data_IF_186222276337
#
_entry.id   IF_186222276337
#
_cell.length_a   1.000
_cell.length_b   1.000
_cell.length_c   1.000
_cell.angle_alpha   90.00
_cell.angle_beta   90.00
_cell.angle_gamma   90.00
#
_symmetry.space_group_name_H-M   'P 1'
#
loop_
_entity.id
_entity.type
_entity.pdbx_description
1 polymer ?
#
# COMPACT_ATOMS: atom_id res chain seq x y z
N UNK A 1 -46.62 -45.07 4.08
CA UNK A 1 -44.91 -44.73 3.87
C UNK A 1 -45.25 -43.04 3.79
N UNK A 2 -44.15 -42.46 4.77
CA UNK A 2 -43.78 -41.20 4.44
C UNK A 2 -42.35 -40.98 4.83
N UNK A 3 -42.66 -40.33 3.50
CA UNK A 3 -40.92 -40.01 2.95
C UNK A 3 -40.14 -39.03 3.80
N UNK A 4 -39.47 -39.08 4.54
CA UNK A 4 -39.13 -37.65 5.23
C UNK A 4 -37.67 -37.43 4.43
N UNK A 5 -37.76 -36.35 3.64
CA UNK A 5 -37.12 -35.60 2.97
C UNK A 5 -35.98 -34.74 4.01
N UNK A 6 -34.31 -35.06 4.21
CA UNK A 6 -33.69 -34.11 4.99
C UNK A 6 -33.25 -33.51 4.57
N UNK A 7 -33.27 -32.31 4.09
CA UNK A 7 -32.62 -31.04 3.72
C UNK A 7 -31.31 -30.99 4.40
N UNK A 8 -30.64 -31.60 4.00
CA UNK A 8 -28.79 -30.91 4.36
C UNK A 8 -28.73 -29.44 4.08
N UNK A 9 -28.64 -28.75 5.16
CA UNK A 9 -28.06 -27.16 5.09
C UNK A 9 -26.76 -27.23 5.01
N UNK A 10 -25.75 -27.31 3.96
CA UNK A 10 -24.30 -26.87 3.62
C UNK A 10 -24.40 -25.27 3.92
N UNK A 11 -24.12 -25.19 5.67
CA UNK A 11 -23.49 -23.67 5.62
C UNK A 11 -22.18 -23.78 4.88
N UNK A 12 -21.71 -22.97 3.57
CA UNK A 12 -21.08 -21.93 3.11
C UNK A 12 -20.49 -21.13 4.43
N UNK A 13 -19.39 -21.53 4.73
CA UNK A 13 -18.58 -20.65 5.84
C UNK A 13 -17.55 -19.84 4.66
N UNK A 14 -18.40 -18.07 3.99
CA UNK A 14 -17.40 -17.55 3.31
C UNK A 14 -16.49 -17.28 3.88
N UNK A 15 -15.33 -18.13 3.41
CA UNK A 15 -13.40 -17.30 4.19
C UNK A 15 -13.78 -15.84 3.74
N UNK A 16 -13.86 -14.57 4.35
CA UNK A 16 -13.80 -13.41 3.58
C UNK A 16 -11.93 -13.37 3.29
N UNK A 17 -12.00 -14.04 1.83
CA UNK A 17 -10.39 -13.61 1.49
C UNK A 17 -10.07 -11.93 1.94
N UNK A 18 -9.00 -11.95 2.64
CA UNK A 18 -8.06 -10.58 2.47
C UNK A 18 -8.00 -10.10 1.32
N UNK A 19 -8.56 -9.17 0.95
CA UNK A 19 -8.90 -8.02 -0.69
C UNK A 19 -7.60 -7.28 -0.06
N UNK A 20 -7.10 -7.10 0.62
CA UNK A 20 -5.51 -6.64 0.52
C UNK A 20 -4.83 -7.02 -0.47
N UNK A 21 -3.79 -6.09 -1.35
CA UNK A 21 -2.40 -6.29 -1.81
C UNK A 21 -1.69 -6.81 -1.12
N UNK A 22 -0.91 -7.83 -0.61
CA UNK A 22 0.31 -8.39 -0.69
C UNK A 22 1.31 -7.87 -0.80
N UNK A 23 2.37 -7.85 -0.16
CA UNK A 23 4.23 -7.96 -0.21
C UNK A 23 4.36 -8.77 -0.96
N UNK A 24 4.77 -9.24 -2.37
CA UNK A 24 4.80 -10.17 -2.84
C UNK A 24 6.78 -10.87 -3.17
N UNK A 25 7.08 -11.37 -2.75
CA UNK A 25 8.65 -11.58 -3.38
C UNK A 25 8.94 -11.28 -4.66
N UNK A 26 7.89 -12.46 -5.48
CA UNK A 26 7.98 -12.70 -6.32
C UNK A 26 8.22 -11.96 -7.88
N UNK A 27 6.98 -10.49 -6.94
CA UNK A 27 7.05 -9.49 -8.09
C UNK A 27 8.45 -8.67 -8.64
N UNK A 28 8.69 -8.20 -9.71
CA UNK A 28 9.72 -7.31 -9.97
C UNK A 28 8.71 -5.74 -9.88
N UNK A 29 9.48 -4.99 -8.98
CA UNK A 29 9.45 -3.63 -8.86
C UNK A 29 9.77 -2.70 -9.63
N UNK A 30 10.56 -3.17 -10.48
CA UNK A 30 10.81 -2.15 -12.05
C UNK A 30 9.47 -2.42 -12.75
N UNK A 31 8.95 -3.41 -13.17
CA UNK A 31 7.97 -3.19 -14.32
C UNK A 31 6.56 -2.71 -13.55
N UNK A 32 6.25 -3.06 -12.26
CA UNK A 32 5.26 -2.18 -11.16
C UNK A 32 5.55 -0.95 -11.16
N UNK A 33 6.78 -0.21 -11.09
CA UNK A 33 7.08 0.77 -11.44
C UNK A 33 6.78 1.40 -12.36
N UNK A 34 7.00 0.54 -13.59
CA UNK A 34 6.87 1.26 -14.87
C UNK A 34 5.00 1.48 -15.17
N UNK A 35 4.66 -0.14 -14.82
CA UNK A 35 3.21 0.73 -15.11
C UNK A 35 2.50 1.55 -14.38
N UNK A 36 2.80 1.86 -13.20
CA UNK A 36 2.61 3.19 -12.11
C UNK A 36 2.78 4.50 -12.67
N UNK A 37 3.66 4.73 -13.35
CA UNK A 37 4.15 5.63 -14.27
C UNK A 37 3.23 5.53 -15.35
N UNK A 38 2.78 4.71 -16.29
CA UNK A 38 1.94 4.95 -17.07
C UNK A 38 0.60 5.06 -16.55
N UNK A 39 0.13 4.80 -15.79
CA UNK A 39 -1.51 4.98 -15.17
C UNK A 39 -1.17 6.70 -14.63
N UNK A 40 -0.27 6.82 -14.13
CA UNK A 40 0.03 8.37 -13.34
C UNK A 40 0.33 9.22 -14.10
N UNK A 41 0.65 9.04 -15.61
CA UNK A 41 0.55 10.22 -16.59
C UNK A 41 -0.81 10.48 -16.58
N UNK A 42 -1.51 9.34 -17.10
CA UNK A 42 -2.88 9.41 -17.69
C UNK A 42 -3.87 10.02 -16.59
N UNK A 43 -3.63 10.15 -15.49
CA UNK A 43 -4.72 10.23 -14.57
C UNK A 43 -4.20 11.51 -13.31
N UNK A 44 -3.42 12.40 -13.85
CA UNK A 44 -2.41 13.60 -13.02
C UNK A 44 -1.61 12.92 -11.62
N UNK A 45 -1.64 11.65 -11.08
CA UNK A 45 -1.40 11.27 -9.76
C UNK A 45 0.14 10.78 -9.07
N UNK A 46 0.08 11.39 -8.26
CA UNK A 46 1.67 11.09 -7.51
C UNK A 46 1.59 9.17 -7.61
N UNK A 47 3.15 8.95 -7.63
CA UNK A 47 3.43 7.90 -7.04
C UNK A 47 3.43 6.93 -5.50
N UNK A 48 3.38 6.48 -4.45
CA UNK A 48 3.41 6.07 -3.69
C UNK A 48 4.12 4.22 -3.73
N UNK A 49 5.48 4.11 -3.66
CA UNK A 49 5.88 2.66 -2.97
C UNK A 49 6.43 3.02 -1.77
N UNK A 50 5.39 1.64 -1.54
CA UNK A 50 4.98 1.09 -0.33
C UNK A 50 5.77 0.15 -0.25
N UNK A 51 7.01 0.38 0.61
CA UNK A 51 8.32 -0.13 1.06
C UNK A 51 7.81 -1.13 2.15
N UNK A 52 8.12 -2.30 2.03
CA UNK A 52 7.81 -3.59 3.12
C UNK A 52 7.95 -4.83 2.98
N UNK A 53 7.03 -5.48 4.15
CA UNK A 53 6.92 -6.78 3.83
C UNK A 53 5.75 -7.77 4.76
N UNK A 54 5.45 -9.27 4.34
CA UNK A 54 4.34 -9.53 4.80
C UNK A 54 5.04 -10.05 6.24
N UNK A 55 6.26 -10.01 6.55
CA UNK A 55 6.55 -10.06 8.47
C UNK A 55 6.45 -8.96 9.34
N UNK A 56 6.00 -7.86 8.73
CA UNK A 56 5.87 -6.48 9.12
C UNK A 56 4.65 -5.75 9.40
N UNK A 57 4.81 -6.63 10.91
CA UNK A 57 3.38 -5.80 11.58
C UNK A 57 2.96 -4.09 11.45
N UNK A 58 3.92 -3.10 11.61
CA UNK A 58 3.44 -1.65 11.32
C UNK A 58 2.98 -1.81 9.77
N UNK A 59 3.37 -2.43 9.05
CA UNK A 59 2.96 -2.64 7.22
C UNK A 59 2.09 -3.31 7.70
N UNK A 60 1.38 -4.41 7.96
CA UNK A 60 -0.36 -4.63 8.13
C UNK A 60 -1.14 -3.53 9.01
N UNK A 61 -0.71 -2.53 9.80
CA UNK A 61 -1.30 -1.61 10.23
C UNK A 61 -1.67 -0.84 9.60
N UNK A 62 -0.65 -0.14 8.89
CA UNK A 62 -0.71 0.75 8.07
C UNK A 62 -1.23 0.51 6.81
N UNK A 63 -1.60 -0.68 6.71
CA UNK A 63 -2.75 -0.99 4.74
C UNK A 63 -4.06 -1.09 6.05
N UNK A 64 -3.98 -1.53 6.98
CA UNK A 64 -5.79 -1.34 7.25
C UNK A 64 -6.30 0.02 7.93
N UNK A 65 -5.07 0.91 8.46
CA UNK A 65 -5.67 2.46 8.34
C UNK A 65 -5.80 3.17 7.55
N UNK A 66 -5.13 2.71 6.25
CA UNK A 66 -5.40 3.62 5.29
C UNK A 66 -6.69 2.83 3.98
N UNK A 67 -7.19 1.67 4.55
CA UNK A 67 -8.44 0.94 4.40
C UNK A 67 -9.35 1.39 4.84
N UNK A 68 -9.66 1.12 6.12
CA UNK A 68 -10.31 1.64 7.26
C UNK A 68 -10.98 3.22 7.62
N UNK A 69 -9.78 3.90 6.96
CA UNK A 69 -10.53 5.36 7.20
C UNK A 69 -10.27 5.80 5.97
N UNK A 70 -11.92 6.03 5.78
CA UNK A 70 -12.48 6.76 4.78
C UNK A 70 -11.81 7.77 4.01
N UNK A 71 -11.61 8.84 4.66
CA UNK A 71 -11.19 10.22 4.25
C UNK A 71 -8.98 9.81 3.86
N UNK A 72 -8.33 9.16 4.43
CA UNK A 72 -7.63 8.99 4.17
C UNK A 72 -7.68 7.50 2.79
N UNK A 73 -8.32 7.01 2.74
CA UNK A 73 -8.90 6.16 1.27
C UNK A 73 -9.13 7.23 0.50
N UNK A 74 -9.69 7.85 0.65
CA UNK A 74 -10.20 8.62 -0.89
C UNK A 74 -9.20 9.65 -1.01
N UNK A 75 -8.47 9.72 -0.57
CA UNK A 75 -7.45 10.91 -0.50
C UNK A 75 -6.40 10.13 -1.41
N UNK A 76 -5.99 8.98 -1.11
CA UNK A 76 -5.15 7.73 -1.95
C UNK A 76 -5.59 7.69 -2.99
N UNK A 77 -7.16 6.76 -3.01
CA UNK A 77 -7.31 6.80 -4.51
C UNK A 77 -8.18 7.92 -5.61
N UNK A 78 -7.77 9.08 -4.82
CA UNK A 78 -8.00 10.45 -5.90
C UNK A 78 -6.98 10.53 -6.49
N UNK A 79 -5.40 10.28 -5.46
CA UNK A 79 -4.03 11.34 -6.01
C UNK A 79 -3.13 10.49 -5.91
N UNK A 80 -3.63 9.09 -6.04
CA UNK A 80 -1.84 8.23 -5.91
C UNK A 80 -2.20 6.64 -6.29
N UNK A 81 -0.81 6.59 -6.93
CA UNK A 81 -0.89 4.86 -7.09
C UNK A 81 0.33 4.57 -6.28
N UNK A 82 -0.33 3.82 -5.56
CA UNK A 82 0.37 2.90 -4.52
C UNK A 82 1.14 1.04 -5.28
N UNK A 83 2.08 1.01 -5.34
CA UNK A 83 3.30 0.44 -5.50
C UNK A 83 3.52 -0.24 -4.37
N UNK A 84 3.49 -1.63 -3.97
CA UNK A 84 3.81 -2.54 -3.10
C UNK A 84 5.34 -2.79 -3.34
N UNK A 85 6.24 -2.82 -2.58
CA UNK A 85 7.88 -3.48 -2.77
C UNK A 85 8.46 -4.14 -2.29
N UNK A 86 8.03 -5.42 -2.20
CA UNK A 86 8.96 -6.37 -0.80
C UNK A 86 9.99 -6.07 -0.71
N UNK A 87 10.58 -6.19 1.02
CA UNK A 87 11.28 -6.14 1.20
C UNK A 87 11.73 -7.83 2.15
N UNK A 88 12.27 -8.54 2.07
CA UNK A 88 12.15 -9.85 3.00
C UNK A 88 13.01 -10.66 2.71
N UNK A 89 13.21 -11.78 3.21
CA UNK A 89 14.12 -12.57 3.49
C UNK A 89 14.78 -13.12 2.02
N UNK A 90 13.80 -13.73 1.34
CA UNK A 90 13.36 -14.33 -0.16
C UNK A 90 13.53 -13.51 -0.88
N UNK A 91 13.17 -11.61 -0.92
CA UNK A 91 13.59 -11.00 -1.68
C UNK A 91 13.53 -9.72 -0.94
N UNK A 92 15.32 -9.28 -1.04
CA UNK A 92 15.42 -7.65 -0.50
C UNK A 92 14.95 -6.89 -1.51
N UNK A 93 14.89 -6.99 -2.51
CA UNK A 93 14.77 -6.07 -3.71
C UNK A 93 15.88 -4.80 -4.29
N UNK A 94 17.18 -5.52 -3.57
CA UNK A 94 18.56 -4.74 -3.45
C UNK A 94 18.49 -3.95 -4.46
N UNK A 95 19.03 -4.16 -5.75
CA UNK A 95 19.12 -3.43 -6.91
C UNK A 95 18.10 -2.32 -7.11
N UNK A 96 17.14 -3.02 -6.79
CA UNK A 96 15.68 -1.71 -6.63
C UNK A 96 16.13 -0.74 -5.90
N UNK A 97 16.01 -0.94 -4.65
CA UNK A 97 15.91 0.24 -3.69
C UNK A 97 17.55 0.82 -3.07
N UNK A 98 18.40 0.17 -3.78
CA UNK A 98 19.44 1.31 -3.58
C UNK A 98 19.73 2.62 -4.93
N UNK A 99 18.64 2.60 -5.44
CA UNK A 99 18.43 4.06 -6.24
C UNK A 99 17.44 4.99 -5.14
N UNK A 100 16.95 4.47 -4.08
CA UNK A 100 16.64 5.57 -3.85
C UNK A 100 17.03 5.68 -2.29
N UNK A 101 17.15 6.88 -1.30
CA UNK A 101 17.40 7.04 -0.17
C UNK A 101 17.77 6.13 0.82
N UNK A 102 18.38 5.90 1.96
CA UNK A 102 18.25 4.57 3.05
C UNK A 102 16.96 4.47 3.49
N UNK A 103 16.68 3.17 3.71
CA UNK A 103 14.91 3.12 4.98
C UNK A 103 15.59 2.89 6.08
N UNK A 104 15.44 3.45 7.05
CA UNK A 104 15.76 3.10 8.68
C UNK A 104 14.56 2.62 9.51
N UNK A 105 13.16 2.26 8.97
CA UNK A 105 12.20 1.14 9.23
C UNK A 105 11.18 1.25 8.72
N UNK A 106 10.47 0.29 8.95
CA UNK A 106 9.49 -0.36 7.99
C UNK A 106 7.91 -0.07 8.77
N UNK A 107 7.03 -0.18 7.92
CA UNK A 107 7.16 0.50 6.42
C UNK A 107 7.61 1.10 6.16
N UNK A 108 8.19 2.09 4.63
CA UNK A 108 8.82 2.99 4.37
C UNK A 108 8.37 3.24 3.14
N UNK A 109 7.58 4.86 3.20
CA UNK A 109 6.88 5.36 1.81
C UNK A 109 8.17 6.47 0.63
N UNK A 110 8.29 6.05 -0.03
CA UNK A 110 8.83 7.59 -1.34
C UNK A 110 7.53 7.22 -2.22
N UNK A 111 7.81 8.78 -2.03
CA UNK A 111 6.61 9.56 -3.16
C UNK A 111 7.67 10.38 -4.19
N UNK A 112 6.78 9.80 -5.62
CA UNK A 112 7.53 9.96 -6.89
C UNK A 112 6.23 10.71 -7.99
N UNK A 113 6.77 11.57 -8.58
CA UNK A 113 5.80 12.29 -9.66
C UNK A 113 5.70 11.05 -10.51
N UNK A 114 4.71 11.70 -11.35
CA UNK A 114 4.14 10.57 -12.69
C UNK A 114 5.09 10.21 -13.54
N UNK A 115 6.40 10.65 -13.51
CA UNK A 115 7.79 10.43 -13.97
C UNK A 115 8.24 8.95 -13.43
N UNK A 116 7.84 9.26 -12.49
CA UNK A 116 9.08 8.24 -11.37
C UNK A 116 10.02 8.45 -10.92
N UNK A 117 9.78 9.98 -10.80
CA UNK A 117 11.30 11.27 -10.04
C UNK A 117 11.26 11.12 -8.24
N UNK A 118 12.03 10.82 -7.98
CA UNK A 118 11.56 10.80 -6.59
C UNK A 118 11.34 12.44 -5.78
N UNK A 119 10.68 12.67 -5.36
CA UNK A 119 9.92 14.04 -4.83
C UNK A 119 9.88 13.30 -2.90
N UNK A 120 9.86 12.50 -2.26
CA UNK A 120 10.47 12.74 -0.91
C UNK A 120 10.18 11.55 -0.59
N UNK A 121 10.78 10.95 0.52
CA UNK A 121 11.20 9.87 1.24
C UNK A 121 10.61 9.85 2.76
N UNK A 122 9.37 9.32 3.19
CA UNK A 122 8.70 9.09 4.46
C UNK A 122 9.17 8.35 5.30
N UNK A 123 9.39 8.51 6.18
CA UNK A 123 9.84 7.46 7.19
C UNK A 123 8.17 7.34 8.22
N UNK A 124 7.56 6.34 8.11
CA UNK A 124 6.26 6.46 8.21
C UNK A 124 5.99 5.90 10.04
N UNK A 125 6.90 6.13 10.78
CA UNK A 125 7.04 6.63 12.12
C UNK A 125 6.74 8.02 12.39
N UNK A 126 7.40 9.05 11.77
CA UNK A 126 6.23 10.21 11.78
C UNK A 126 5.25 10.41 11.63
N UNK A 127 4.41 9.42 11.07
CA UNK A 127 3.11 9.58 11.21
C UNK A 127 2.53 8.88 11.93
N UNK A 128 3.20 8.15 13.29
CA UNK A 128 2.66 7.38 14.22
C UNK A 128 2.46 8.06 15.43
N UNK A 129 1.33 7.80 15.80
CA UNK A 129 0.52 7.71 17.31
C UNK A 129 0.04 6.92 18.29
N UNK A 130 0.52 6.95 19.12
CA UNK A 130 0.44 5.63 20.08
C UNK A 130 0.73 4.30 19.36
N UNK A 131 -0.27 3.61 19.53
CA UNK A 131 0.07 2.27 18.74
C UNK A 131 -0.63 1.80 17.31
N UNK A 132 -0.85 3.28 16.94
CA UNK A 132 -1.64 3.01 15.15
C UNK A 132 -0.58 4.42 14.50
N UNK A 133 -1.33 4.79 13.44
CA UNK A 133 -1.41 6.39 12.95
C UNK A 133 -2.20 7.20 12.93
N UNK A 134 -1.11 8.57 13.25
CA UNK A 134 -1.90 9.91 13.37
C UNK A 134 -2.86 10.39 12.58
N UNK A 135 -4.21 9.88 11.96
CA UNK A 135 -4.93 10.67 11.07
C UNK A 135 -5.11 12.12 10.57
N UNK A 136 -4.71 12.84 11.48
CA UNK A 136 -4.42 14.57 11.24
C UNK A 136 -2.97 14.68 10.42
N UNK A 137 -1.83 13.69 10.81
CA UNK A 137 -0.46 13.52 9.63
C UNK A 137 -0.19 12.97 8.70
N UNK A 138 -1.14 12.41 8.97
CA UNK A 138 -0.97 11.38 7.56
C UNK A 138 -1.82 12.26 6.30
N UNK A 139 -3.31 12.85 6.83
CA UNK A 139 -3.85 14.12 5.67
C UNK A 139 -3.19 15.38 5.03
N UNK A 140 -2.14 15.52 5.88
CA UNK A 140 -1.55 16.47 6.11
C UNK A 140 0.03 15.95 4.87
N UNK A 141 0.68 14.74 5.18
CA UNK A 141 1.31 14.12 4.01
C UNK A 141 0.55 14.38 3.16
N UNK A 142 -0.46 13.27 2.88
CA UNK A 142 -0.92 13.18 1.45
C UNK A 142 -1.18 14.49 1.34
N UNK A 143 -1.79 15.64 1.34
CA UNK A 143 -2.01 16.86 1.02
C UNK A 143 -0.89 17.61 0.38
N UNK A 144 -0.10 17.42 1.49
CA UNK A 144 1.35 17.83 1.13
C UNK A 144 2.28 17.20 -0.80
N UNK A 145 1.93 15.97 -0.75
CA UNK A 145 2.68 15.37 -1.33
C UNK A 145 1.63 14.98 -2.65
N UNK A 146 0.46 15.25 -2.65
CA UNK A 146 -0.53 14.60 -3.98
C UNK A 146 0.08 15.93 -5.17
N UNK A 147 -0.87 15.69 -6.15
CA UNK A 147 0.01 16.05 -7.31
C UNK A 147 -1.47 17.35 -7.63
N UNK A 148 -0.72 19.04 -7.72
CA UNK A 148 -1.77 19.77 -8.19
C UNK A 148 -2.55 19.63 -9.12
N UNK A 149 -4.00 19.77 -8.79
CA UNK A 149 -5.20 19.82 -9.71
C UNK A 149 -4.81 21.33 -10.97
N UNK A 150 -4.44 20.92 -12.33
CA UNK A 150 -4.55 21.71 -12.92
C UNK A 150 -6.04 22.31 -13.13
#
# INVERSE_FOLDING_TARGET
MIFILLFAAASIFAQSEDSREKFDPSRNPFEDLKSAVGIARESNKRIILDVGGEWCIWCHRIDAFMHNTEEIKSLLEENFIIVKVNFSKENKNEKFLSQYPAIEGYPHFFVLDETGKLLHSQNTGDLEKDKDYDKDKFIEFLNTWKAEKN
#
